data_IF_442568460421
#
_entry.id   IF_442568460421
#
_cell.length_a   1.000
_cell.length_b   1.000
_cell.length_c   1.000
_cell.angle_alpha   90.00
_cell.angle_beta   90.00
_cell.angle_gamma   90.00
#
_symmetry.space_group_name_H-M   'P 1'
#
loop_
_entity.id
_entity.type
_entity.pdbx_description
1 polymer ?
#
# COMPACT_ATOMS: atom_id res chain seq x y z
N UNK A 1 11.84 15.81 13.44
CA UNK A 1 10.22 15.77 14.68
C UNK A 1 9.12 14.92 14.12
N UNK A 2 9.10 13.96 14.51
CA UNK A 2 8.05 12.77 14.15
C UNK A 2 6.72 13.86 14.13
N UNK A 3 5.94 13.97 13.07
CA UNK A 3 4.74 14.65 13.43
C UNK A 3 3.39 13.24 14.18
N UNK A 4 2.52 13.81 14.94
CA UNK A 4 1.79 12.75 15.34
C UNK A 4 0.94 12.00 14.43
N UNK A 5 1.39 10.52 13.84
CA UNK A 5 0.54 10.02 12.94
C UNK A 5 -0.76 10.05 13.49
N UNK A 6 -1.51 10.32 12.38
CA UNK A 6 -2.65 9.80 12.40
C UNK A 6 -3.36 8.90 11.78
N UNK A 7 -3.68 7.83 11.50
CA UNK A 7 -4.30 6.85 10.04
C UNK A 7 -5.75 7.59 10.23
N UNK A 8 -5.81 7.80 8.58
CA UNK A 8 -6.82 8.54 7.78
C UNK A 8 -8.20 7.04 7.55
N UNK A 9 -9.15 7.81 8.10
CA UNK A 9 -10.55 7.11 8.50
C UNK A 9 -10.98 6.81 6.75
N UNK A 10 -10.34 6.28 5.73
CA UNK A 10 -11.42 6.51 4.43
C UNK A 10 -11.40 4.85 4.08
N UNK A 11 -12.85 4.27 3.10
CA UNK A 11 -12.85 3.12 2.74
C UNK A 11 -11.26 2.86 1.90
N UNK A 12 -11.45 1.68 1.26
CA UNK A 12 -10.26 1.07 0.65
C UNK A 12 -10.62 1.78 -0.68
N UNK A 13 -9.41 2.20 -1.54
CA UNK A 13 -9.35 2.63 -2.73
C UNK A 13 -9.86 1.17 -3.42
N UNK A 14 -10.82 1.29 -4.30
CA UNK A 14 -10.72 0.58 -5.71
C UNK A 14 -9.89 0.59 -6.41
N UNK A 15 -9.06 -1.29 -6.54
CA UNK A 15 -7.98 -1.39 -7.15
C UNK A 15 -7.90 -0.61 -8.64
N UNK A 16 -8.06 0.32 -9.69
CA UNK A 16 -7.60 0.46 -11.26
C UNK A 16 -7.33 -0.97 -11.76
N UNK A 17 -8.97 -1.56 -12.72
CA UNK A 17 -8.53 -2.53 -13.55
C UNK A 17 -9.05 -2.52 -14.55
N UNK A 18 -8.25 -3.32 -15.68
CA UNK A 18 -8.74 -3.58 -17.27
C UNK A 18 -9.72 -3.55 -17.37
N UNK A 19 -10.65 -3.42 -18.29
CA UNK A 19 -12.27 -3.19 -18.53
C UNK A 19 -12.53 -5.02 -19.07
N UNK A 20 -13.02 -5.56 -18.41
CA UNK A 20 -13.76 -6.88 -19.23
C UNK A 20 -13.94 -6.96 -20.12
N UNK A 21 -14.82 -6.21 -21.28
CA UNK A 21 -14.62 -6.57 -22.43
C UNK A 21 -13.38 -6.19 -23.30
N UNK A 22 -11.86 -5.31 -22.73
CA UNK A 22 -11.12 -5.57 -23.43
C UNK A 22 -9.99 -6.87 -22.57
N UNK A 23 -9.57 -6.91 -21.49
CA UNK A 23 -8.86 -7.60 -20.53
C UNK A 23 -9.36 -9.39 -21.08
N UNK A 24 -10.52 -9.74 -21.86
CA UNK A 24 -10.68 -11.08 -22.72
C UNK A 24 -9.60 -11.73 -23.58
N UNK A 25 -9.38 -10.24 -24.47
CA UNK A 25 -9.07 -10.09 -25.70
C UNK A 25 -7.53 -10.24 -25.39
N UNK A 26 -6.77 -9.92 -24.95
CA UNK A 26 -5.05 -10.27 -24.59
C UNK A 26 -4.75 -10.61 -22.96
N UNK A 27 -3.22 -10.67 -23.08
CA UNK A 27 -2.50 -11.18 -21.50
C UNK A 27 -1.86 -10.05 -21.44
N UNK A 28 -2.45 -8.70 -21.24
CA UNK A 28 -2.24 -7.98 -20.43
C UNK A 28 -2.30 -7.86 -19.05
N UNK A 29 -2.11 -6.81 -17.75
CA UNK A 29 -2.22 -6.77 -16.61
C UNK A 29 -3.20 -6.59 -16.43
N UNK A 30 -4.60 -6.90 -15.74
CA UNK A 30 -5.53 -7.01 -15.02
C UNK A 30 -5.56 -6.03 -14.31
N UNK A 31 -4.80 -5.97 -13.24
CA UNK A 31 -4.64 -5.18 -12.37
C UNK A 31 -3.36 -3.90 -12.29
N UNK A 32 -4.01 -2.71 -12.53
CA UNK A 32 -3.29 -1.45 -13.29
C UNK A 32 -2.52 -0.69 -11.64
N UNK A 33 -2.71 -1.11 -10.99
CA UNK A 33 -2.18 -1.11 -9.56
C UNK A 33 -2.68 0.97 -9.24
N UNK A 34 -2.16 1.23 -8.06
CA UNK A 34 -2.66 2.68 -8.04
C UNK A 34 -1.63 3.30 -8.42
N UNK A 35 -2.37 4.70 -8.26
CA UNK A 35 -1.59 6.24 -8.46
C UNK A 35 -0.70 6.47 -7.15
N UNK A 36 0.30 7.14 -7.72
CA UNK A 36 0.88 7.75 -6.32
C UNK A 36 0.20 8.05 -4.87
N UNK A 37 -0.57 9.20 -5.62
CA UNK A 37 -1.90 10.15 -4.34
C UNK A 37 -2.63 8.62 -3.78
N UNK A 38 -2.66 7.66 -4.55
CA UNK A 38 -3.64 6.68 -4.27
C UNK A 38 -2.82 5.55 -2.94
N UNK A 39 -1.99 5.36 -3.73
CA UNK A 39 -0.83 4.67 -2.73
C UNK A 39 -0.24 5.09 -1.53
N UNK A 40 -0.10 6.79 -1.70
CA UNK A 40 -0.10 7.70 -0.30
C UNK A 40 -1.18 7.66 0.56
N UNK A 41 -2.32 7.41 0.10
CA UNK A 41 -3.77 7.47 0.74
C UNK A 41 -3.51 6.40 1.54
N UNK A 42 -3.76 4.93 0.54
CA UNK A 42 -3.82 4.00 1.35
C UNK A 42 -2.85 3.17 2.32
N UNK A 43 -1.56 3.77 2.57
CA UNK A 43 -0.18 3.87 3.18
C UNK A 43 -0.69 4.94 4.43
N UNK A 44 -1.38 5.62 4.35
CA UNK A 44 -1.51 6.45 5.84
C UNK A 44 -3.35 5.99 6.34
N UNK A 45 -3.22 4.50 5.36
CA UNK A 45 -4.51 3.60 6.43
C UNK A 45 -4.23 3.21 7.39
N UNK A 46 -2.98 2.45 7.68
CA UNK A 46 -1.96 1.71 8.26
C UNK A 46 -2.29 2.41 9.86
N UNK A 47 -2.73 1.19 10.91
CA UNK A 47 -3.10 1.74 12.36
C UNK A 47 -1.43 1.96 12.88
N UNK A 48 0.10 1.73 12.50
CA UNK A 48 1.00 1.14 13.12
C UNK A 48 0.58 0.04 14.18
N UNK A 49 -0.14 -0.34 14.28
CA UNK A 49 -0.18 -1.56 15.42
C UNK A 49 1.11 -1.47 15.92
N UNK A 50 0.91 -1.93 17.21
CA UNK A 50 2.12 -2.35 18.16
C UNK A 50 2.65 -3.70 18.16
N UNK A 51 2.02 -4.56 18.00
CA UNK A 51 2.19 -5.87 17.86
C UNK A 51 2.30 -6.45 16.24
N UNK A 52 2.16 -5.63 15.41
CA UNK A 52 2.43 -5.63 13.82
C UNK A 52 1.78 -7.52 13.50
N UNK A 53 0.44 -7.49 13.38
CA UNK A 53 0.27 -8.63 13.37
C UNK A 53 0.39 -9.03 11.56
N UNK A 54 0.15 -8.18 11.19
CA UNK A 54 0.31 -8.80 9.79
C UNK A 54 2.27 -9.27 9.26
N UNK A 55 2.65 -8.37 9.99
CA UNK A 55 4.40 -9.24 9.73
C UNK A 55 3.85 -10.71 10.20
N UNK A 56 3.80 -11.02 11.01
CA UNK A 56 3.65 -12.46 11.49
C UNK A 56 3.00 -13.23 10.46
N UNK A 57 2.14 -12.57 9.82
CA UNK A 57 1.40 -13.14 9.03
C UNK A 57 1.66 -13.54 7.54
N UNK A 58 2.99 -12.62 7.51
CA UNK A 58 3.93 -12.59 6.67
C UNK A 58 4.73 -13.69 6.71
N UNK A 59 5.03 -15.43 5.83
CA UNK A 59 5.44 -16.07 5.55
C UNK A 59 7.13 -15.54 5.81
N UNK A 60 7.36 -14.72 5.28
CA UNK A 60 9.09 -14.10 5.01
C UNK A 60 9.13 -12.67 6.22
N UNK A 61 8.24 -12.03 6.92
CA UNK A 61 8.34 -11.65 8.09
C UNK A 61 9.02 -10.21 7.37
N UNK A 62 8.33 -9.78 6.42
CA UNK A 62 8.55 -8.53 5.94
C UNK A 62 8.12 -7.31 6.56
N UNK A 63 9.08 -6.13 6.77
CA UNK A 63 8.54 -5.32 7.33
C UNK A 63 7.06 -3.85 6.96
N UNK A 64 6.16 -4.84 6.66
CA UNK A 64 5.30 -4.28 6.13
C UNK A 64 4.54 -2.62 7.04
N UNK A 65 4.74 -2.62 8.61
CA UNK A 65 4.95 -1.25 8.71
C UNK A 65 5.82 -0.25 8.72
N UNK A 66 7.40 -0.74 8.35
CA UNK A 66 8.50 0.46 7.74
C UNK A 66 7.74 0.73 6.69
N UNK A 67 7.98 -0.07 5.57
CA UNK A 67 7.64 -0.33 4.36
C UNK A 67 5.82 1.26 3.61
N UNK A 68 4.83 0.61 5.09
CA UNK A 68 3.91 1.29 4.36
C UNK A 68 4.22 3.12 5.45
N UNK A 69 4.95 3.27 6.08
CA UNK A 69 5.75 4.20 6.75
C UNK A 69 6.44 5.01 5.95
N UNK A 70 7.26 4.80 4.97
CA UNK A 70 8.01 5.16 3.84
C UNK A 70 7.38 5.43 2.94
N UNK A 71 6.48 4.64 2.22
CA UNK A 71 5.40 5.03 1.39
C UNK A 71 4.25 6.57 2.00
N UNK A 72 4.35 6.04 3.32
CA UNK A 72 3.26 7.31 3.19
C UNK A 72 3.72 8.85 3.35
N UNK A 73 4.95 8.59 3.60
CA UNK A 73 6.10 9.69 3.17
C UNK A 73 6.41 10.56 2.32
N UNK A 74 6.11 9.63 1.06
CA UNK A 74 6.61 9.26 -0.26
C UNK A 74 8.32 9.29 -0.06
N UNK A 75 8.24 8.60 0.42
CA UNK A 75 10.07 7.88 0.39
C UNK A 75 9.97 6.53 -0.27
N UNK A 76 10.16 6.39 -1.31
CA UNK A 76 9.75 5.00 -2.43
C UNK A 76 10.97 4.33 -2.44
N UNK A 77 11.73 4.84 -2.93
CA UNK A 77 13.45 4.01 -3.12
C UNK A 77 13.63 3.69 -1.37
N UNK A 78 13.58 4.60 -0.29
CA UNK A 78 13.79 4.14 1.24
C UNK A 78 12.55 2.71 1.35
N UNK A 79 11.54 2.45 0.94
CA UNK A 79 10.69 1.76 0.99
C UNK A 79 11.39 0.58 0.37
N UNK A 80 11.92 0.34 -0.77
CA UNK A 80 12.19 -0.79 -1.45
C UNK A 80 13.20 -1.30 -1.00
N UNK A 81 14.37 -0.88 -0.18
CA UNK A 81 15.35 -1.14 0.94
C UNK A 81 15.07 -1.88 2.00
N UNK A 82 13.26 -1.91 2.53
CA UNK A 82 12.72 -2.33 3.81
C UNK A 82 12.53 -3.85 3.46
#
# INVERSE_FOLDING_TARGET
MAQPYKPLKVPRHELPCLDPNERIKNFNEVALGFSEEEAVTEAMRCLRCKNSPCAKGCPVEIDIKGFLERVAGKQFKEALEI
#
